data_IF_157939711235
#
_entry.id   IF_157939711235
#
_cell.length_a   1.000
_cell.length_b   1.000
_cell.length_c   1.000
_cell.angle_alpha   90.00
_cell.angle_beta   90.00
_cell.angle_gamma   90.00
#
_symmetry.space_group_name_H-M   'P 1'
#
loop_
_entity.id
_entity.type
_entity.pdbx_description
1 polymer ?
#
# COMPACT_ATOMS: atom_id res chain seq x y z
N UNK A 1 -68.53 -61.04 10.13
CA UNK A 1 -67.05 -61.57 9.20
C UNK A 1 -65.93 -60.93 10.04
N UNK A 2 -65.03 -61.90 10.88
CA UNK A 2 -64.78 -63.23 11.00
C UNK A 2 -64.40 -62.90 12.48
N UNK A 3 -64.75 -63.71 13.59
CA UNK A 3 -64.31 -64.89 14.33
C UNK A 3 -62.69 -65.51 13.71
N UNK A 4 -62.12 -65.82 15.07
CA UNK A 4 -62.41 -66.64 16.31
C UNK A 4 -61.20 -66.67 17.13
N UNK A 5 -61.68 -67.13 18.03
CA UNK A 5 -60.83 -67.94 19.42
C UNK A 5 -59.23 -67.44 19.81
N UNK A 6 -59.31 -67.36 21.65
CA UNK A 6 -59.60 -68.20 22.80
C UNK A 6 -58.58 -69.32 23.03
N UNK A 7 -57.65 -68.93 23.92
CA UNK A 7 -57.28 -70.49 24.64
C UNK A 7 -56.34 -69.76 25.99
N UNK A 8 -56.21 -68.77 27.08
CA UNK A 8 -56.63 -69.54 28.77
C UNK A 8 -55.43 -70.68 28.92
N UNK A 9 -54.72 -70.27 29.87
CA UNK A 9 -53.98 -71.05 30.95
C UNK A 9 -53.55 -70.03 31.85
N UNK A 10 -54.32 -70.14 33.23
CA UNK A 10 -53.96 -69.39 34.71
C UNK A 10 -52.92 -71.08 35.18
N UNK A 11 -53.27 -71.57 36.20
CA UNK A 11 -53.14 -70.19 37.40
C UNK A 11 -51.82 -69.99 38.70
N UNK A 12 -52.34 -69.43 39.72
CA UNK A 12 -51.56 -69.60 41.23
C UNK A 12 -50.89 -68.79 42.08
N UNK A 13 -51.13 -67.75 42.50
CA UNK A 13 -51.84 -67.99 44.20
C UNK A 13 -51.16 -68.07 45.02
N UNK A 14 -52.09 -67.69 46.28
CA UNK A 14 -51.86 -67.64 47.97
C UNK A 14 -50.99 -66.33 48.54
N UNK A 15 -51.37 -65.25 48.74
CA UNK A 15 -52.04 -65.73 49.99
C UNK A 15 -51.87 -65.19 51.55
N UNK A 16 -52.04 -64.51 52.41
CA UNK A 16 -53.70 -63.86 52.84
C UNK A 16 -53.63 -63.35 54.33
N UNK A 17 -54.54 -62.68 54.65
CA UNK A 17 -54.91 -62.55 56.23
C UNK A 17 -54.18 -60.70 55.96
N UNK A 18 -54.83 -59.96 56.90
CA UNK A 18 -55.89 -59.70 57.56
C UNK A 18 -55.08 -58.96 59.09
N UNK A 19 -55.61 -58.07 59.66
CA UNK A 19 -56.83 -56.82 59.74
C UNK A 19 -55.96 -56.05 61.30
N UNK A 20 -56.74 -54.69 60.74
CA UNK A 20 -56.89 -53.76 61.67
C UNK A 20 -56.82 -52.55 61.51
N UNK A 21 -57.74 -51.82 62.32
CA UNK A 21 -57.95 -50.36 62.39
C UNK A 21 -57.24 -49.31 62.51
N UNK A 22 -56.87 -48.09 62.37
CA UNK A 22 -55.63 -46.73 62.41
C UNK A 22 -56.32 -46.37 64.12
N UNK A 23 -55.65 -46.61 64.79
CA UNK A 23 -55.32 -45.23 65.92
C UNK A 23 -53.16 -44.94 65.80
N UNK A 24 -53.53 -43.59 65.71
CA UNK A 24 -52.41 -42.31 66.07
C UNK A 24 -50.94 -43.40 65.44
N UNK A 25 -50.46 -41.77 64.85
CA UNK A 25 -49.03 -41.44 65.17
C UNK A 25 -48.06 -42.18 63.74
N UNK A 26 -46.81 -40.54 63.71
CA UNK A 26 -46.05 -40.77 63.18
C UNK A 26 -45.55 -40.30 61.69
N UNK A 27 -45.12 -39.34 61.60
CA UNK A 27 -44.87 -38.66 59.73
C UNK A 27 -43.88 -39.66 59.15
N UNK A 28 -43.77 -39.42 57.60
CA UNK A 28 -43.02 -38.64 57.21
C UNK A 28 -43.02 -38.00 55.89
N UNK A 29 -41.82 -36.98 55.73
CA UNK A 29 -41.58 -36.56 54.65
C UNK A 29 -41.70 -36.21 53.35
N UNK A 30 -42.38 -35.16 52.64
CA UNK A 30 -42.14 -34.74 51.39
C UNK A 30 -41.40 -32.99 51.34
N UNK A 31 -40.58 -34.02 50.43
CA UNK A 31 -38.73 -32.75 50.26
C UNK A 31 -39.91 -31.42 49.89
N UNK A 32 -39.05 -30.06 49.97
CA UNK A 32 -39.08 -28.87 49.70
C UNK A 32 -37.56 -28.89 49.10
N UNK A 33 -37.78 -28.99 47.64
CA UNK A 33 -36.31 -28.86 46.86
C UNK A 33 -36.41 -27.12 46.79
N UNK A 34 -35.42 -26.86 47.72
CA UNK A 34 -35.23 -25.69 48.28
C UNK A 34 -33.87 -25.22 47.02
N UNK A 35 -34.20 -24.43 45.39
CA UNK A 35 -33.80 -23.84 44.77
C UNK A 35 -32.59 -23.11 45.54
N UNK A 36 -31.88 -23.41 45.77
CA UNK A 36 -30.53 -22.45 46.12
C UNK A 36 -29.85 -22.25 45.23
N UNK A 37 -30.18 -21.03 44.46
CA UNK A 37 -29.48 -20.05 43.35
C UNK A 37 -28.45 -19.30 44.23
N UNK A 38 -27.43 -19.75 44.61
CA UNK A 38 -26.45 -19.14 45.05
C UNK A 38 -25.01 -19.59 43.84
N UNK A 39 -25.06 -18.40 42.94
CA UNK A 39 -23.75 -18.09 42.36
C UNK A 39 -23.95 -16.76 41.93
N UNK A 40 -24.00 -15.45 42.66
CA UNK A 40 -23.84 -14.20 42.39
C UNK A 40 -22.41 -13.87 41.50
N UNK A 41 -21.68 -15.04 42.39
CA UNK A 41 -20.04 -14.72 42.50
C UNK A 41 -19.47 -15.42 40.86
N UNK A 42 -20.24 -16.55 40.62
CA UNK A 42 -19.62 -17.38 39.48
C UNK A 42 -20.20 -16.14 38.09
N UNK A 43 -21.15 -15.58 37.43
CA UNK A 43 -21.62 -14.93 36.94
C UNK A 43 -20.40 -13.43 36.79
N UNK A 44 -20.49 -12.87 37.81
CA UNK A 44 -19.62 -11.83 37.99
C UNK A 44 -18.19 -11.94 37.32
N UNK A 45 -17.41 -13.29 37.84
CA UNK A 45 -16.18 -13.21 37.26
C UNK A 45 -16.05 -14.31 36.07
N UNK A 46 -17.42 -14.73 35.39
CA UNK A 46 -16.87 -15.08 34.11
C UNK A 46 -17.40 -13.61 33.34
N UNK A 47 -18.32 -12.70 33.82
CA UNK A 47 -18.29 -11.49 32.95
C UNK A 47 -16.55 -10.70 33.33
N UNK A 48 -16.23 -10.66 34.40
CA UNK A 48 -14.73 -9.79 34.60
C UNK A 48 -13.94 -10.70 33.37
N UNK A 49 -14.16 -12.02 33.15
CA UNK A 49 -13.16 -12.52 32.06
C UNK A 49 -13.40 -12.44 30.45
N UNK A 50 -14.84 -12.31 30.65
CA UNK A 50 -15.12 -11.91 29.19
C UNK A 50 -15.31 -10.54 28.58
N UNK A 51 -15.23 -9.71 29.43
CA UNK A 51 -14.33 -8.12 29.48
C UNK A 51 -12.97 -8.27 29.19
N UNK A 52 -12.14 -9.08 30.24
CA UNK A 52 -10.93 -9.22 29.69
C UNK A 52 -9.89 -9.46 28.40
N UNK A 53 -11.00 -10.57 28.14
CA UNK A 53 -10.87 -10.89 26.70
C UNK A 53 -11.49 -10.31 26.13
N UNK A 54 -12.33 -9.33 25.90
CA UNK A 54 -12.73 -8.86 24.60
C UNK A 54 -11.98 -7.51 24.83
N UNK A 55 -11.57 -7.04 26.01
CA UNK A 55 -9.83 -5.43 25.99
C UNK A 55 -8.76 -6.51 25.23
N UNK A 56 -8.31 -7.72 25.51
CA UNK A 56 -7.05 -8.30 24.66
C UNK A 56 -7.34 -8.09 23.51
N UNK A 57 -8.70 -8.95 23.08
CA UNK A 57 -8.78 -8.94 21.51
C UNK A 57 -9.10 -8.00 20.72
N UNK A 58 -9.46 -6.00 21.80
CA UNK A 58 -9.75 -5.17 21.16
C UNK A 58 -8.47 -4.52 21.10
N UNK A 59 -7.52 -4.61 21.70
CA UNK A 59 -5.74 -4.10 21.54
C UNK A 59 -5.33 -4.84 20.88
N UNK A 60 -5.35 -6.10 20.39
CA UNK A 60 -5.00 -6.91 19.42
C UNK A 60 -5.53 -6.37 18.07
N UNK A 61 -6.57 -5.88 17.88
CA UNK A 61 -7.11 -5.87 16.35
C UNK A 61 -6.97 -4.48 16.37
N UNK A 62 -6.53 -3.39 17.31
CA UNK A 62 -6.27 -2.20 17.09
C UNK A 62 -4.73 -1.91 16.99
N UNK A 63 -3.96 -2.70 17.69
CA UNK A 63 -2.66 -3.01 16.92
C UNK A 63 -2.40 -3.45 15.48
N UNK A 64 -3.14 -4.43 14.79
CA UNK A 64 -2.94 -4.63 13.97
C UNK A 64 -3.36 -3.73 12.97
N UNK A 65 -4.21 -3.23 13.37
CA UNK A 65 -4.66 -2.14 12.29
C UNK A 65 -3.68 -1.09 12.42
N UNK A 66 -3.62 -0.89 13.22
CA UNK A 66 -2.19 0.76 13.17
C UNK A 66 -0.89 -0.20 12.63
N UNK A 67 -0.37 -1.26 12.62
CA UNK A 67 0.85 -2.00 12.28
C UNK A 67 0.62 -1.94 10.82
N UNK A 68 -0.66 -2.03 9.77
CA UNK A 68 -0.99 -2.17 8.51
C UNK A 68 -1.33 -0.78 8.30
N UNK A 69 -1.90 0.33 9.03
CA UNK A 69 -2.06 1.27 8.41
C UNK A 69 -0.82 2.06 8.52
N UNK A 70 0.58 2.13 9.07
CA UNK A 70 1.97 2.59 9.08
C UNK A 70 2.52 1.64 8.11
N UNK A 71 2.41 0.42 7.64
CA UNK A 71 3.02 -0.06 6.53
C UNK A 71 2.49 0.40 5.09
N UNK A 72 0.76 0.66 5.05
CA UNK A 72 0.32 1.26 4.30
C UNK A 72 0.70 2.93 4.02
N UNK A 73 1.03 3.33 4.59
CA UNK A 73 1.73 4.91 4.39
C UNK A 73 2.57 4.69 3.71
N UNK A 74 3.92 3.85 4.37
CA UNK A 74 5.37 3.87 3.98
C UNK A 74 5.25 3.26 2.74
N UNK A 75 4.48 2.59 2.56
CA UNK A 75 4.18 1.78 1.00
C UNK A 75 4.08 2.53 0.46
N UNK A 76 2.73 3.65 0.04
CA UNK A 76 2.50 4.71 -0.75
C UNK A 76 3.33 5.53 -0.67
N UNK A 77 4.26 6.38 0.28
CA UNK A 77 4.68 7.32 0.61
C UNK A 77 5.59 7.02 0.02
N UNK A 78 6.62 5.92 -0.15
CA UNK A 78 7.93 5.57 -0.62
C UNK A 78 7.78 5.19 -1.95
N UNK A 79 6.75 4.48 -2.42
CA UNK A 79 6.62 4.01 -3.78
C UNK A 79 6.28 5.14 -4.92
N UNK A 80 6.88 5.35 -5.65
CA UNK A 80 6.41 5.96 -6.73
C UNK A 80 5.40 5.16 -7.76
N UNK A 81 4.65 5.74 -9.00
CA UNK A 81 3.78 5.20 -9.27
C UNK A 81 4.78 4.36 -10.65
N UNK A 82 4.70 3.20 -10.33
CA UNK A 82 5.51 2.12 -11.49
C UNK A 82 5.76 2.10 -13.24
N UNK A 83 4.45 2.89 -13.99
CA UNK A 83 4.42 3.03 -15.03
C UNK A 83 3.25 4.41 -15.34
N UNK A 84 4.46 5.29 -16.58
CA UNK A 84 3.19 6.14 -16.86
C UNK A 84 2.78 5.95 -18.28
N UNK A 85 1.82 6.08 -18.83
CA UNK A 85 1.66 6.05 -20.20
C UNK A 85 0.92 7.46 -20.64
N UNK A 86 1.63 8.03 -21.93
CA UNK A 86 0.89 9.50 -22.31
C UNK A 86 0.70 9.06 -24.06
N UNK A 87 -0.42 9.82 -24.05
CA UNK A 87 -0.96 9.52 -25.54
C UNK A 87 0.09 10.42 -26.46
N UNK A 88 0.39 9.99 -27.94
CA UNK A 88 1.57 10.73 -28.38
C UNK A 88 0.26 11.05 -29.70
N UNK A 89 -0.24 12.80 -30.24
CA UNK A 89 -0.32 12.47 -31.64
C UNK A 89 0.27 13.08 -32.45
N UNK A 90 0.39 12.51 -33.47
CA UNK A 90 1.60 12.84 -34.66
C UNK A 90 0.72 13.81 -35.48
N UNK A 91 1.13 14.63 -35.66
CA UNK A 91 1.05 15.49 -36.98
C UNK A 91 2.21 15.86 -37.73
N UNK A 92 1.90 16.56 -39.32
CA UNK A 92 3.07 17.21 -40.01
C UNK A 92 3.02 18.17 -39.81
N UNK A 93 4.56 18.76 -40.53
CA UNK A 93 4.17 20.01 -40.70
C UNK A 93 4.26 20.94 -41.79
N UNK A 94 3.39 21.89 -42.06
CA UNK A 94 2.59 22.23 -43.40
C UNK A 94 3.39 23.79 -44.02
N UNK A 95 4.70 23.43 -44.07
CA UNK A 95 5.81 24.59 -44.13
C UNK A 95 6.14 24.41 -45.65
N UNK A 96 5.51 23.42 -46.53
CA UNK A 96 5.61 22.56 -47.65
C UNK A 96 5.22 23.18 -48.89
N UNK A 97 6.30 23.43 -50.11
CA UNK A 97 5.54 24.16 -51.78
C UNK A 97 3.97 23.38 -51.76
N UNK A 98 3.22 24.40 -51.93
CA UNK A 98 1.55 23.62 -52.13
C UNK A 98 1.80 23.30 -53.70
N UNK A 99 1.61 21.47 -53.74
CA UNK A 99 1.23 21.51 -54.97
C UNK A 99 1.92 19.66 -54.75
N UNK A 100 2.18 18.96 -53.82
CA UNK A 100 2.53 17.57 -53.86
C UNK A 100 1.35 16.53 -52.77
N UNK A 101 1.17 15.22 -53.61
CA UNK A 101 0.11 14.46 -52.94
C UNK A 101 0.71 13.65 -51.60
N UNK A 102 2.05 13.86 -51.56
CA UNK A 102 2.30 13.24 -50.63
C UNK A 102 3.01 14.16 -49.12
N UNK A 103 3.22 13.92 -47.65
CA UNK A 103 3.42 14.52 -46.73
C UNK A 103 5.12 14.81 -46.93
N UNK A 104 5.22 16.31 -47.22
CA UNK A 104 6.63 17.15 -47.28
C UNK A 104 7.64 16.71 -45.94
N UNK A 105 7.13 16.32 -44.64
CA UNK A 105 7.93 16.49 -44.12
C UNK A 105 7.40 14.98 -43.15
N UNK A 106 8.81 14.58 -41.81
CA UNK A 106 8.08 13.54 -41.21
C UNK A 106 7.08 13.97 -40.01
N UNK A 107 6.61 12.80 -39.48
CA UNK A 107 5.40 12.96 -38.69
C UNK A 107 6.27 13.42 -37.61
N UNK A 108 5.56 14.48 -36.36
CA UNK A 108 6.57 15.07 -35.04
C UNK A 108 5.01 15.06 -34.24
N UNK A 109 5.63 14.86 -32.84
CA UNK A 109 4.39 14.55 -32.04
C UNK A 109 5.49 15.56 -30.58
N UNK A 110 4.70 16.59 -29.87
CA UNK A 110 5.11 17.19 -28.99
C UNK A 110 4.51 16.61 -27.64
N UNK A 111 5.16 15.91 -26.79
CA UNK A 111 4.25 15.14 -25.46
C UNK A 111 5.00 15.79 -24.47
N UNK A 112 3.55 16.43 -23.33
CA UNK A 112 4.37 16.88 -22.21
C UNK A 112 4.92 15.86 -21.07
N UNK A 113 5.49 15.83 -20.65
CA UNK A 113 6.46 15.17 -19.26
C UNK A 113 5.30 15.54 -17.92
N UNK A 114 4.43 16.03 -17.87
CA UNK A 114 4.14 16.90 -16.52
C UNK A 114 2.61 16.75 -16.82
N UNK A 115 2.28 15.91 -15.10
CA UNK A 115 0.51 15.68 -14.97
C UNK A 115 0.21 16.89 -14.40
N UNK A 116 -1.28 17.09 -15.44
CA UNK A 116 -1.56 18.48 -15.26
C UNK A 116 -1.11 19.53 -15.63
N UNK A 117 0.30 19.81 -16.17
CA UNK A 117 0.87 21.09 -16.35
C UNK A 117 1.62 21.28 -14.87
N UNK A 118 1.39 20.39 -13.89
CA UNK A 118 1.94 21.28 -12.66
C UNK A 118 3.28 19.63 -12.06
N UNK A 119 2.65 18.72 -11.73
CA UNK A 119 3.44 17.76 -11.18
C UNK A 119 4.53 16.53 -12.44
N UNK A 120 5.75 16.74 -11.69
CA UNK A 120 6.80 15.82 -12.74
C UNK A 120 6.13 14.09 -12.58
N UNK A 121 5.75 13.71 -14.03
CA UNK A 121 5.90 12.22 -14.23
C UNK A 121 6.95 11.70 -13.49
N UNK A 122 8.89 11.92 -13.63
CA UNK A 122 9.98 11.34 -13.35
C UNK A 122 10.66 12.19 -12.05
N UNK A 123 10.87 10.66 -11.26
CA UNK A 123 11.32 11.38 -9.92
C UNK A 123 12.91 11.09 -9.87
N UNK A 124 13.30 12.33 -9.20
CA UNK A 124 14.68 13.01 -9.50
C UNK A 124 15.55 11.27 -8.97
N UNK A 125 16.26 11.29 -9.43
CA UNK A 125 17.44 10.41 -9.64
C UNK A 125 17.12 9.09 -9.37
N UNK A 126 16.01 8.95 -10.21
CA UNK A 126 15.45 7.55 -10.58
C UNK A 126 15.59 6.72 -11.88
N UNK A 127 16.19 5.70 -12.10
CA UNK A 127 16.33 5.05 -13.55
C UNK A 127 14.87 4.67 -13.98
N UNK A 128 14.74 5.61 -15.15
CA UNK A 128 13.57 5.24 -16.23
C UNK A 128 13.74 4.66 -17.50
N UNK A 129 13.00 3.15 -17.88
CA UNK A 129 12.92 2.68 -19.14
C UNK A 129 11.75 3.38 -20.17
N UNK A 130 11.55 4.36 -21.04
CA UNK A 130 11.23 4.94 -22.01
C UNK A 130 11.26 3.77 -23.39
N UNK A 131 9.77 3.17 -23.49
CA UNK A 131 9.29 3.08 -24.83
C UNK A 131 8.71 3.27 -25.78
N UNK A 132 8.10 3.40 -26.93
CA UNK A 132 7.09 4.22 -27.66
C UNK A 132 6.37 2.73 -28.34
N UNK A 133 5.52 2.82 -27.78
CA UNK A 133 4.05 2.16 -28.52
C UNK A 133 3.06 2.65 -29.72
N UNK A 134 3.44 1.91 -30.82
CA UNK A 134 2.71 2.21 -32.29
C UNK A 134 1.66 1.33 -33.06
N UNK A 135 0.84 1.72 -32.80
CA UNK A 135 -0.04 1.12 -33.92
C UNK A 135 -0.25 1.64 -34.87
N UNK A 136 -0.06 0.36 -35.91
CA UNK A 136 0.38 0.47 -37.49
C UNK A 136 -0.29 -0.64 -38.43
N UNK A 137 -1.62 0.00 -39.48
CA UNK A 137 -1.90 -0.45 -39.96
C UNK A 137 -0.78 -1.72 -40.97
N UNK A 138 -1.35 -2.65 -41.23
CA UNK A 138 -1.04 -3.79 -42.21
C UNK A 138 -0.85 -3.80 -43.82
N UNK A 139 -0.37 -2.37 -44.05
CA UNK A 139 -0.62 -1.67 -45.16
C UNK A 139 0.54 -2.00 -46.39
N UNK A 140 0.40 -2.38 -47.63
CA UNK A 140 1.61 -2.43 -48.34
C UNK A 140 2.26 -1.45 -48.30
N UNK A 141 2.27 -0.10 -47.84
CA UNK A 141 3.03 1.11 -48.20
C UNK A 141 3.96 0.88 -46.95
N UNK A 142 3.26 0.70 -45.16
CA UNK A 142 4.22 0.10 -44.60
C UNK A 142 4.89 -1.00 -44.62
N UNK A 143 4.69 -2.54 -45.15
CA UNK A 143 5.35 -3.37 -45.21
C UNK A 143 6.65 -3.04 -46.47
N UNK A 144 6.34 -1.93 -47.45
CA UNK A 144 7.64 -1.67 -48.60
C UNK A 144 8.25 -0.32 -47.71
N UNK A 145 8.10 0.28 -46.49
CA UNK A 145 9.41 1.07 -45.74
C UNK A 145 10.04 0.59 -45.19
N UNK A 146 10.26 -1.06 -44.86
CA UNK A 146 10.88 -1.50 -44.39
C UNK A 146 11.91 -1.19 -43.18
N UNK A 147 12.84 -0.68 -42.67
CA UNK A 147 13.33 -0.39 -41.65
C UNK A 147 13.18 1.35 -41.10
N UNK A 148 12.61 1.88 -40.57
CA UNK A 148 12.40 2.92 -40.55
C UNK A 148 13.02 3.29 -38.75
N UNK A 149 13.77 4.69 -38.51
CA UNK A 149 14.25 5.13 -37.73
C UNK A 149 13.05 6.05 -36.48
N UNK A 150 13.11 6.05 -35.40
CA UNK A 150 12.32 6.86 -34.29
C UNK A 150 13.46 7.53 -33.29
N UNK A 151 13.25 8.95 -33.58
CA UNK A 151 14.03 9.52 -33.11
C UNK A 151 13.09 10.80 -31.57
N UNK A 152 13.18 10.26 -30.03
CA UNK A 152 12.88 10.67 -28.90
C UNK A 152 14.56 12.11 -28.81
N UNK A 153 13.75 13.46 -28.42
CA UNK A 153 14.34 14.37 -28.16
C UNK A 153 13.77 14.65 -27.02
N UNK A 154 14.19 14.73 -25.47
CA UNK A 154 13.98 15.13 -24.28
C UNK A 154 13.92 17.02 -23.96
N UNK A 155 12.83 17.29 -23.70
CA UNK A 155 13.43 19.19 -23.18
C UNK A 155 13.11 19.21 -21.98
N UNK A 156 13.92 19.95 -21.18
CA UNK A 156 13.50 20.84 -19.73
C UNK A 156 13.34 22.50 -20.27
N UNK A 157 12.87 22.98 -18.95
CA UNK A 157 12.20 23.87 -18.92
C UNK A 157 13.48 24.95 -18.65
N UNK A 158 14.59 24.32 -18.16
CA UNK A 158 15.70 25.34 -17.93
C UNK A 158 16.81 25.33 -18.50
N UNK A 159 17.25 23.26 -19.37
CA UNK A 159 18.76 23.54 -20.26
C UNK A 159 17.99 23.30 -21.89
N UNK A 160 16.41 23.22 -21.78
CA UNK A 160 16.08 23.45 -23.53
C UNK A 160 16.29 21.95 -24.01
N UNK A 161 17.03 21.56 -25.06
CA UNK A 161 17.94 20.29 -25.20
C UNK A 161 18.49 19.46 -23.94
N UNK A 162 17.94 18.14 -23.58
CA UNK A 162 18.68 17.73 -22.43
C UNK A 162 19.28 16.41 -22.99
N UNK A 163 18.42 15.39 -23.58
CA UNK A 163 18.81 14.34 -24.54
C UNK A 163 18.43 14.06 -25.29
N UNK A 164 19.02 12.96 -26.16
CA UNK A 164 18.01 12.66 -27.71
C UNK A 164 18.75 10.91 -27.86
N UNK A 165 17.49 10.41 -28.23
CA UNK A 165 17.93 8.75 -28.97
C UNK A 165 17.00 8.50 -30.02
N UNK A 166 17.61 8.00 -30.70
CA UNK A 166 17.09 7.26 -32.15
C UNK A 166 17.68 6.19 -32.48
N UNK A 167 16.41 5.16 -32.92
CA UNK A 167 16.45 3.65 -32.57
C UNK A 167 15.49 3.25 -34.17
N UNK A 168 16.31 2.13 -34.42
CA UNK A 168 15.96 1.85 -35.88
C UNK A 168 14.58 0.63 -35.03
N UNK A 169 13.48 0.67 -36.51
CA UNK A 169 12.64 -0.28 -35.79
C UNK A 169 11.49 -0.74 -37.42
N UNK A 170 11.15 -1.70 -37.58
CA UNK A 170 10.25 -2.43 -38.30
C UNK A 170 9.19 -2.79 -38.21
N UNK A 171 8.41 -2.91 -39.06
CA UNK A 171 6.63 -4.09 -39.37
C UNK A 171 7.30 -5.15 -39.10
N UNK A 172 6.42 -6.11 -38.18
CA UNK A 172 7.00 -7.49 -38.24
C UNK A 172 6.77 -7.91 -39.51
N UNK A 173 7.50 -8.46 -40.53
CA UNK A 173 7.95 -9.41 -41.94
C UNK A 173 6.49 -10.34 -41.71
N UNK A 174 5.45 -10.71 -42.15
CA UNK A 174 4.92 -11.80 -42.55
C UNK A 174 4.69 -12.19 -44.17
N UNK A 175 5.18 -13.25 -44.02
CA UNK A 175 4.94 -13.68 -46.13
C UNK A 175 3.61 -13.90 -46.29
N UNK A 176 3.24 -13.37 -48.08
CA UNK A 176 1.87 -13.02 -48.54
C UNK A 176 0.94 -14.22 -48.27
N UNK A 177 1.57 -15.49 -47.82
CA UNK A 177 0.77 -16.96 -48.07
C UNK A 177 0.32 -16.91 -46.81
N UNK A 178 1.17 -16.45 -45.32
CA UNK A 178 0.53 -16.35 -44.58
C UNK A 178 -0.24 -15.42 -43.87
N UNK A 179 -0.41 -14.30 -44.80
CA UNK A 179 -0.95 -13.28 -44.29
C UNK A 179 -2.34 -13.82 -45.19
N UNK A 180 -2.55 -14.28 -46.04
CA UNK A 180 -3.79 -14.93 -47.07
C UNK A 180 -4.51 -15.75 -46.02
N UNK A 181 -3.78 -17.21 -45.27
CA UNK A 181 -4.29 -17.95 -44.70
C UNK A 181 -5.05 -17.42 -42.92
N UNK A 182 -3.82 -15.83 -42.75
CA UNK A 182 -4.40 -15.75 -41.08
C UNK A 182 -5.93 -14.57 -41.56
N UNK A 183 -5.90 -14.22 -42.74
CA UNK A 183 -7.28 -13.35 -42.95
C UNK A 183 -8.04 -14.08 -43.74
N UNK A 184 -7.67 -15.59 -44.11
CA UNK A 184 -9.27 -16.43 -44.65
C UNK A 184 -9.35 -17.19 -42.85
N UNK A 185 -8.71 -17.58 -41.96
CA UNK A 185 -9.17 -17.93 -40.95
C UNK A 185 -9.56 -17.08 -39.89
N UNK A 186 -9.59 -15.57 -39.54
CA UNK A 186 -9.57 -14.37 -38.92
C UNK A 186 -11.06 -14.04 -39.79
N UNK A 187 -11.71 -13.98 -40.86
CA UNK A 187 -12.47 -13.62 -41.70
C UNK A 187 -13.66 -13.52 -41.26
N UNK A 188 -14.02 -14.41 -40.25
CA UNK A 188 -15.85 -13.75 -39.76
C UNK A 188 -15.37 -13.03 -38.44
N UNK A 189 -14.38 -12.57 -37.31
CA UNK A 189 -13.80 -11.76 -36.68
C UNK A 189 -13.61 -10.21 -37.55
N UNK A 190 -12.90 -10.32 -38.89
CA UNK A 190 -13.28 -9.16 -39.23
C UNK A 190 -13.97 -8.19 -40.02
N UNK A 191 -15.36 -9.43 -40.38
CA UNK A 191 -16.06 -8.70 -41.12
C UNK A 191 -17.04 -8.43 -39.90
N UNK A 192 -17.18 -8.92 -39.22
CA UNK A 192 -17.82 -8.24 -37.81
C UNK A 192 -17.37 -7.39 -36.84
N UNK A 193 -16.10 -6.93 -37.42
CA UNK A 193 -15.65 -5.95 -37.11
C UNK A 193 -14.81 -5.78 -35.52
N UNK A 194 -15.02 -7.04 -34.63
CA UNK A 194 -14.08 -7.79 -33.28
C UNK A 194 -12.84 -7.63 -33.86
N UNK A 195 -12.06 -7.58 -35.01
CA UNK A 195 -10.90 -8.10 -34.82
C UNK A 195 -10.11 -6.76 -36.17
N UNK A 196 -9.22 -6.26 -36.18
CA UNK A 196 -8.86 -5.07 -37.35
C UNK A 196 -7.02 -5.51 -37.81
N UNK A 197 -6.71 -5.19 -38.64
CA UNK A 197 -5.82 -5.57 -39.61
C UNK A 197 -4.95 -4.58 -38.86
N UNK A 198 -4.42 -4.72 -37.92
CA UNK A 198 -3.24 -3.44 -37.59
C UNK A 198 -2.15 -4.56 -36.77
N UNK A 199 -0.65 -4.20 -36.20
CA UNK A 199 0.29 -4.51 -35.57
C UNK A 199 0.96 -3.52 -34.70
N UNK A 200 1.09 -3.81 -33.33
CA UNK A 200 1.68 -3.32 -31.87
C UNK A 200 3.38 -3.24 -32.78
N UNK A 201 4.13 -2.31 -32.41
CA UNK A 201 5.31 -1.98 -32.63
C UNK A 201 6.20 -1.46 -31.38
N UNK A 202 6.63 -1.95 -30.43
CA UNK A 202 6.95 -1.56 -29.23
C UNK A 202 8.50 -1.44 -29.67
N UNK A 203 8.84 0.02 -29.58
CA UNK A 203 10.32 0.50 -29.87
C UNK A 203 11.09 1.31 -28.65
N UNK A 204 12.37 0.64 -27.94
CA UNK A 204 12.73 0.78 -26.71
C UNK A 204 13.77 2.12 -27.23
N UNK A 205 13.38 2.98 -26.36
CA UNK A 205 14.34 4.39 -27.13
C UNK A 205 15.78 5.00 -25.76
N UNK A 206 14.65 4.31 -24.15
CA UNK A 206 15.79 4.84 -23.23
C UNK A 206 15.65 3.19 -22.44
N UNK A 207 16.83 3.12 -22.10
CA UNK A 207 16.90 1.50 -21.51
C UNK A 207 17.18 2.26 -19.73
N UNK A 208 18.30 3.39 -19.87
CA UNK A 208 18.83 3.74 -18.64
C UNK A 208 18.97 5.15 -18.23
N UNK A 209 17.25 5.54 -18.00
CA UNK A 209 17.53 7.12 -18.57
C UNK A 209 17.35 7.78 -16.84
N UNK A 210 18.57 7.95 -16.54
CA UNK A 210 18.79 9.00 -15.09
C UNK A 210 19.14 10.52 -15.05
N UNK A 211 18.86 10.73 -16.36
CA UNK A 211 18.77 12.66 -16.02
C UNK A 211 17.79 13.33 -15.72
N UNK A 212 18.03 14.84 -15.55
CA UNK A 212 17.12 15.74 -14.83
C UNK A 212 15.56 15.66 -15.14
N UNK A 213 15.02 15.99 -14.58
CA UNK A 213 13.59 15.92 -14.36
C UNK A 213 12.80 16.64 -15.75
N UNK A 214 12.67 15.63 -16.54
CA UNK A 214 12.15 16.27 -18.65
C UNK A 214 10.75 16.73 -18.23
N UNK A 215 10.62 17.94 -18.73
CA UNK A 215 9.40 18.60 -19.10
C UNK A 215 8.45 18.09 -19.77
N UNK A 216 9.27 18.03 -21.13
CA UNK A 216 8.54 17.53 -22.10
C UNK A 216 9.46 16.66 -23.42
N UNK A 217 8.92 15.89 -24.49
CA UNK A 217 9.72 15.00 -25.73
C UNK A 217 8.69 15.32 -26.99
N UNK A 218 9.77 15.50 -27.62
CA UNK A 218 9.41 15.58 -28.91
C UNK A 218 9.70 13.96 -29.78
N UNK A 219 9.21 13.76 -30.63
CA UNK A 219 9.07 12.34 -30.76
C UNK A 219 8.84 12.39 -32.44
N UNK A 220 9.71 11.91 -33.50
CA UNK A 220 9.83 12.11 -34.88
C UNK A 220 10.25 10.75 -35.34
N UNK A 221 9.07 10.51 -36.44
CA UNK A 221 9.38 9.11 -37.24
C UNK A 221 9.75 9.30 -38.18
N UNK A 222 10.97 8.88 -38.44
CA UNK A 222 12.09 9.87 -39.68
C UNK A 222 11.33 8.91 -41.29
N UNK A 223 10.51 9.01 -41.64
CA UNK A 223 9.64 8.22 -43.04
C UNK A 223 8.46 9.20 -43.07
N UNK A 224 8.97 9.60 -44.64
CA UNK A 224 7.49 10.47 -44.78
C UNK A 224 5.98 9.73 -45.11
N UNK A 225 6.23 8.54 -45.71
CA UNK A 225 5.64 7.65 -46.10
C UNK A 225 4.86 6.13 -44.74
N UNK A 226 5.22 6.60 -43.73
CA UNK A 226 4.40 5.98 -42.67
C UNK A 226 3.28 6.26 -42.43
N UNK A 227 2.33 5.23 -42.35
CA UNK A 227 0.84 5.57 -41.80
C UNK A 227 0.80 4.54 -40.21
N UNK A 228 0.36 5.81 -39.51
CA UNK A 228 0.35 5.20 -37.67
C UNK A 228 -1.17 5.42 -37.49
N UNK A 229 -1.91 4.77 -36.62
CA UNK A 229 -2.95 4.97 -36.59
C UNK A 229 -3.24 5.29 -35.18
N UNK A 230 -2.56 4.98 -33.86
CA UNK A 230 -2.36 5.64 -32.59
C UNK A 230 -0.53 5.25 -32.10
N UNK A 231 -0.36 6.07 -31.12
CA UNK A 231 0.86 5.98 -30.77
C UNK A 231 1.20 6.15 -29.20
N UNK A 232 1.48 5.62 -27.89
CA UNK A 232 1.76 6.05 -26.86
C UNK A 232 3.10 5.76 -26.46
N UNK A 233 3.70 6.83 -25.45
CA UNK A 233 5.07 6.78 -24.79
C UNK A 233 4.54 6.00 -23.84
N UNK A 234 5.15 5.36 -23.43
CA UNK A 234 5.23 4.57 -21.84
C UNK A 234 6.74 4.58 -20.82
N UNK A 235 6.66 4.87 -19.84
CA UNK A 235 8.22 5.13 -19.02
C UNK A 235 7.38 4.19 -17.93
N UNK A 236 8.53 2.94 -17.98
CA UNK A 236 8.27 2.26 -16.65
C UNK A 236 9.40 2.72 -15.81
N UNK A 237 9.26 2.79 -14.32
CA UNK A 237 10.44 2.94 -13.09
C UNK A 237 11.10 1.72 -13.32
N UNK A 238 12.71 2.32 -13.31
CA UNK A 238 13.18 0.44 -12.86
C UNK A 238 14.27 0.54 -11.13
N UNK A 239 12.77 -0.11 -11.03
CA UNK A 239 13.37 -0.10 -8.96
C UNK A 239 14.45 -0.78 -8.69
N UNK A 240 15.37 -0.36 -7.84
CA UNK A 240 16.21 -0.81 -7.50
C UNK A 240 16.46 -1.06 -5.94
N UNK A 241 17.15 -1.67 -5.48
CA UNK A 241 17.08 -1.69 -3.51
C UNK A 241 16.07 -2.14 -3.11
N UNK A 242 15.36 -1.71 -2.06
CA UNK A 242 14.17 -2.00 -1.01
C UNK A 242 13.11 -1.87 -1.71
N UNK A 243 12.92 -0.64 -2.85
CA UNK A 243 11.83 -0.70 -3.62
C UNK A 243 11.61 -1.66 -4.44
N UNK A 244 12.41 -2.43 -5.22
CA UNK A 244 12.43 -3.77 -5.92
C UNK A 244 12.07 -4.74 -5.42
N UNK A 245 12.40 -5.23 -3.95
CA UNK A 245 11.58 -6.20 -3.00
C UNK A 245 10.33 -5.81 -2.82
N UNK A 246 9.94 -4.46 -2.63
CA UNK A 246 8.52 -3.87 -2.55
C UNK A 246 7.40 -4.83 -3.83
N UNK A 247 7.91 -4.09 -5.06
CA UNK A 247 7.46 -4.09 -5.90
C UNK A 247 7.31 -5.52 -6.58
N UNK A 248 8.36 -6.57 -6.29
CA UNK A 248 8.25 -7.91 -7.25
C UNK A 248 7.77 -8.58 -5.94
N UNK A 249 7.95 -8.44 -5.19
CA UNK A 249 7.25 -9.24 -3.55
C UNK A 249 6.02 -8.46 -2.73
N UNK A 250 5.23 -8.10 -3.05
CA UNK A 250 4.32 -7.31 -2.40
C UNK A 250 4.11 -8.06 -0.94
N UNK A 251 3.83 -9.20 -1.21
CA UNK A 251 3.22 -10.22 0.14
C UNK A 251 3.90 -10.48 0.78
N UNK A 252 5.30 -10.77 0.93
CA UNK A 252 6.39 -10.85 1.66
C UNK A 252 6.66 -9.44 2.60
N UNK A 253 6.89 -8.83 1.56
CA UNK A 253 7.27 -7.38 1.92
C UNK A 253 6.62 -7.02 3.02
N UNK A 254 4.46 -7.31 2.86
CA UNK A 254 3.91 -6.57 3.44
C UNK A 254 3.67 -7.50 5.18
N UNK A 255 4.43 -8.88 4.42
CA UNK A 255 4.47 -9.69 5.61
C UNK A 255 5.64 -9.27 6.66
N UNK A 256 6.34 -9.31 6.39
CA UNK A 256 7.75 -8.99 7.62
C UNK A 256 7.48 -7.41 7.86
N UNK A 257 7.29 -6.68 6.98
CA UNK A 257 6.74 -4.98 7.42
C UNK A 257 5.91 -4.54 8.51
N UNK A 258 4.65 -5.35 8.41
CA UNK A 258 3.31 -5.52 9.32
C UNK A 258 3.67 -6.73 10.25
N UNK A 259 4.77 -7.79 10.71
CA UNK A 259 5.23 -8.24 11.26
C UNK A 259 6.04 -7.43 12.87
N UNK A 260 7.09 -6.64 11.80
CA UNK A 260 7.98 -5.54 12.33
C UNK A 260 7.38 -4.34 13.17
N UNK A 261 6.43 -4.01 12.79
CA UNK A 261 5.53 -2.85 12.91
C UNK A 261 5.03 -3.76 14.50
N UNK A 262 4.23 -4.85 14.08
CA UNK A 262 2.99 -4.97 15.18
C UNK A 262 4.07 -5.16 16.45
N UNK A 263 5.56 -5.59 16.70
CA UNK A 263 6.53 -6.03 17.51
C UNK A 263 6.97 -5.21 17.92
N UNK A 264 7.03 -3.96 17.49
CA UNK A 264 7.46 -2.62 17.67
C UNK A 264 6.33 -1.80 18.27
N UNK A 265 5.34 -1.64 17.88
CA UNK A 265 4.72 -1.53 18.65
C UNK A 265 3.43 -2.15 20.05
N UNK A 266 4.04 -3.26 19.84
CA UNK A 266 3.87 -4.42 21.33
C UNK A 266 4.87 -3.93 22.41
N UNK A 267 6.35 -3.89 21.66
CA UNK A 267 7.58 -3.63 22.75
C UNK A 267 7.03 -1.87 23.71
N UNK A 268 6.68 -1.19 22.92
CA UNK A 268 6.61 0.31 23.32
C UNK A 268 4.97 -0.07 24.58
N UNK A 269 4.49 -0.55 23.82
CA UNK A 269 3.13 -0.88 24.86
C UNK A 269 3.50 -1.39 25.96
N UNK A 270 4.35 -2.79 26.14
CA UNK A 270 4.99 -3.31 27.02
C UNK A 270 6.21 -2.43 28.14
N UNK A 271 6.76 -1.88 27.19
CA UNK A 271 7.23 -1.03 28.24
C UNK A 271 6.41 0.25 29.14
N UNK A 272 5.94 1.03 28.30
CA UNK A 272 4.28 1.77 28.76
C UNK A 272 3.64 1.41 30.15
N UNK A 273 3.40 -0.04 29.84
CA UNK A 273 3.04 -1.10 31.07
C UNK A 273 3.65 -1.38 32.59
N UNK A 274 5.28 -1.57 31.81
CA UNK A 274 5.98 -1.29 33.10
C UNK A 274 5.68 0.05 33.35
N UNK A 275 6.32 0.90 32.75
CA UNK A 275 6.35 2.05 33.42
C UNK A 275 5.23 2.59 34.46
N UNK A 276 3.85 2.36 33.66
CA UNK A 276 2.75 2.41 34.57
C UNK A 276 2.84 2.13 36.15
N UNK A 277 3.08 0.61 35.71
CA UNK A 277 2.87 -0.45 37.31
C UNK A 277 4.29 -0.31 38.10
N UNK A 278 5.05 0.23 38.00
CA UNK A 278 6.45 0.34 38.62
C UNK A 278 6.75 1.90 39.07
N UNK A 279 6.11 2.98 38.18
CA UNK A 279 6.71 4.37 38.29
C UNK A 279 5.59 4.89 38.83
N UNK A 280 4.52 4.15 39.79
CA UNK A 280 3.30 4.58 40.77
C UNK A 280 4.32 4.59 41.97
N UNK A 281 5.15 4.14 42.67
CA UNK A 281 5.62 4.03 43.54
C UNK A 281 6.77 5.28 44.38
N UNK A 282 7.03 6.06 43.50
CA UNK A 282 7.40 6.86 43.90
C UNK A 282 7.45 8.47 43.79
N UNK A 283 7.11 8.87 45.24
CA UNK A 283 7.10 10.68 45.46
C UNK A 283 5.94 10.38 46.64
N UNK A 284 5.64 9.98 48.32
CA UNK A 284 5.86 10.38 49.06
C UNK A 284 6.66 10.32 50.14
N UNK A 285 7.69 12.22 50.07
CA UNK A 285 8.03 11.98 51.10
C UNK A 285 7.48 13.06 52.87
N UNK A 286 7.41 12.10 53.82
CA UNK A 286 6.87 12.53 54.40
C UNK A 286 7.82 14.10 54.81
N UNK A 287 6.59 14.89 55.38
CA UNK A 287 7.07 16.24 55.77
C UNK A 287 7.68 15.79 57.44
N UNK A 288 8.87 16.04 57.89
CA UNK A 288 9.30 16.11 59.28
C UNK A 288 9.97 17.28 59.42
N UNK A 289 9.76 18.75 59.83
CA UNK A 289 10.29 19.69 60.69
C UNK A 289 10.69 19.18 62.12
N UNK A 290 12.24 19.40 61.56
CA UNK A 290 12.98 19.69 63.46
C UNK A 290 13.68 20.05 63.63
N UNK A 291 13.98 21.59 63.85
CA UNK A 291 14.89 22.88 64.74
C UNK A 291 16.44 22.85 64.00
N UNK A 292 16.02 24.24 63.48
CA UNK A 292 17.41 24.86 63.81
C UNK A 292 18.42 24.30 65.10
N UNK A 293 19.43 25.55 65.29
CA UNK A 293 20.63 26.15 64.70
C UNK A 293 22.31 25.87 65.26
N UNK A 294 22.99 26.00 65.03
CA UNK A 294 23.98 26.64 65.46
C UNK A 294 25.67 26.51 65.08
N UNK A 295 26.38 27.55 64.35
CA UNK A 295 27.90 27.57 64.90
C UNK A 295 29.02 26.15 64.56
N UNK A 296 30.10 26.49 64.10
CA UNK A 296 31.15 27.45 64.20
C UNK A 296 32.18 27.33 63.17
N UNK A 297 32.90 27.46 62.13
CA UNK A 297 34.06 28.52 62.22
C UNK A 297 35.85 27.64 61.94
N UNK A 298 37.20 28.08 61.47
CA UNK A 298 38.06 27.47 61.03
C UNK A 298 38.46 26.11 60.27
N UNK A 299 39.47 25.99 59.47
CA UNK A 299 40.28 26.98 58.58
C UNK A 299 41.04 26.22 57.73
N UNK A 300 41.90 26.72 56.69
CA UNK A 300 42.67 26.31 55.91
C UNK A 300 43.09 27.71 55.15
N UNK A 301 44.26 28.29 55.23
CA UNK A 301 44.97 29.27 54.83
C UNK A 301 46.05 28.37 53.48
N UNK A 302 46.49 28.32 52.55
CA UNK A 302 47.25 29.22 51.49
C UNK A 302 47.32 29.57 50.27
N UNK A 303 46.74 30.16 49.15
CA UNK A 303 48.19 31.55 48.75
C UNK A 303 48.61 30.79 47.12
N UNK A 304 48.00 30.77 46.53
CA UNK A 304 48.09 31.82 45.27
C UNK A 304 49.34 31.71 43.92
N UNK A 305 48.94 32.13 43.26
CA UNK A 305 49.30 32.47 41.58
C UNK A 305 48.48 32.48 40.88
N UNK A 306 47.98 34.09 40.02
CA UNK A 306 47.18 34.89 39.85
C UNK A 306 48.29 35.75 38.70
N UNK A 307 47.77 36.21 37.15
CA UNK A 307 46.56 36.73 36.83
C UNK A 307 46.10 36.46 35.64
N UNK A 308 44.49 37.18 35.14
CA UNK A 308 44.32 38.32 34.26
C UNK A 308 44.30 37.69 32.83
N UNK A 309 42.87 38.11 32.31
CA UNK A 309 41.79 38.86 32.42
C UNK A 309 40.99 38.50 31.25
N UNK A 310 39.63 38.72 31.35
CA UNK A 310 38.52 39.25 30.92
C UNK A 310 38.10 39.19 29.50
N UNK A 311 36.47 38.82 29.33
CA UNK A 311 35.82 39.71 28.85
C UNK A 311 34.47 38.95 28.56
N UNK A 312 33.28 39.55 29.16
CA UNK A 312 31.70 39.42 28.47
C UNK A 312 30.92 38.39 28.04
N UNK A 313 30.03 38.33 28.79
CA UNK A 313 28.63 37.65 28.80
C UNK A 313 27.94 38.61 27.66
N UNK A 314 27.35 38.08 26.60
CA UNK A 314 26.35 38.46 25.98
C UNK A 314 24.92 37.28 25.86
N UNK A 315 23.98 37.92 26.58
CA UNK A 315 22.76 36.93 26.44
C UNK A 315 22.41 37.41 24.75
N UNK A 316 21.55 36.35 24.49
CA UNK A 316 20.61 36.23 23.44
C UNK A 316 19.00 35.92 23.75
N UNK A 317 18.25 36.29 23.60
CA UNK A 317 16.84 36.03 23.98
C UNK A 317 15.88 34.46 23.05
N UNK A 318 14.88 34.63 24.00
CA UNK A 318 13.77 33.07 23.36
C UNK A 318 12.46 34.02 22.57
N UNK A 319 12.90 33.60 21.55
CA UNK A 319 10.96 33.76 20.63
C UNK A 319 10.81 33.71 19.55
N UNK A 320 10.61 32.82 19.06
CA UNK A 320 9.39 32.32 17.68
C UNK A 320 9.11 30.94 17.50
N UNK A 321 7.74 30.60 18.45
CA UNK A 321 7.19 29.78 17.80
C UNK A 321 6.60 29.60 16.53
N UNK A 322 6.81 29.28 15.69
CA UNK A 322 6.08 29.17 13.91
C UNK A 322 4.85 28.67 14.57
N UNK A 323 3.06 28.97 14.89
CA UNK A 323 2.40 28.01 14.49
C UNK A 323 2.20 27.81 13.19
N UNK A 324 1.93 26.43 12.59
CA UNK A 324 1.64 25.99 11.42
C UNK A 324 -0.23 25.74 11.95
N UNK A 325 -0.86 26.70 11.29
CA UNK A 325 -2.34 26.44 11.00
C UNK A 325 -2.97 25.64 9.93
N UNK A 326 -3.98 24.27 10.32
CA UNK A 326 -4.32 23.45 9.49
C UNK A 326 -5.40 24.09 8.87
N UNK A 327 -5.40 24.79 7.64
CA UNK A 327 -6.06 25.21 6.81
C UNK A 327 -5.50 25.10 5.18
N UNK A 328 -6.36 24.13 4.44
CA UNK A 328 -6.14 24.11 3.15
C UNK A 328 -6.07 22.56 2.48
N UNK A 329 -7.15 22.01 2.72
CA UNK A 329 -7.17 20.43 2.47
C UNK A 329 -8.89 20.19 2.14
N UNK A 330 -9.63 21.26 1.41
CA UNK A 330 -10.83 21.25 0.42
C UNK A 330 -10.56 21.20 -0.98
#
# INVERSE_FOLDING_TARGET
MERDSVETSGPGGSGASQTGYPAAGSAPAGQRFGARSSAPGFLQRVQQKVLQGALVLGTLFLLLWAASFIYGSFYYSFMPKAAHSAPVHYYYRSDCEPGTLQPCSYPIANVSLLQNGKHQMMSLGQKYRISLELEMPDSPTNHLLGMFMVRMTCYSKERGRVSSSTHRTMLRYRSDLLRTFATLLFLPGFLSGVSQQAQWLEVDLFTDYTDDPVSGAMLEVLSSQVQIYSARLNIYAEFTGIRYLLFHYPVMSALVGVSSNLLFLSMLLFISYMRLVFGGTGTTSPVNNLSEPSRSLEAAHVRAESPAAQIKYHLIPPSVFVVVTYKDWI
#
